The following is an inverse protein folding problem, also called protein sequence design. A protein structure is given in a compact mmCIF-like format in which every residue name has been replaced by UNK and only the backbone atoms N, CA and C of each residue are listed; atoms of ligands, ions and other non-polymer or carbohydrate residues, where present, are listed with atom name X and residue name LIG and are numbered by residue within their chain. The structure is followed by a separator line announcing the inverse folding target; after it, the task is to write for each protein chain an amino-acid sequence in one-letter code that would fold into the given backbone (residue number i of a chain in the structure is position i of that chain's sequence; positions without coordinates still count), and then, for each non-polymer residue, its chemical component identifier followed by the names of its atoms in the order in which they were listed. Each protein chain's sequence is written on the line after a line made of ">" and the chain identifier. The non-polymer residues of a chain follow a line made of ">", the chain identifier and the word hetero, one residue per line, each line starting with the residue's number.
data_IF_431273132729
#
_entry.id   IF_431273132729
#
_cell.length_a   1.000
_cell.length_b   1.000
_cell.length_c   1.000
_cell.angle_alpha   90.00
_cell.angle_beta   90.00
_cell.angle_gamma   90.00
#
_symmetry.space_group_name_H-M   'P 1'
#
loop_
_entity.id
_entity.type
_entity.pdbx_description
1 polymer ?
#
# COMPACT_ATOMS: atom_id res chain seq x y z
N UNK A 1 18.36 20.38 3.04
CA UNK A 1 18.32 19.72 1.99
C UNK A 1 19.25 18.48 1.63
N UNK A 2 20.69 18.79 1.79
CA UNK A 2 21.61 18.57 1.40
C UNK A 2 22.08 17.05 2.18
N UNK A 3 21.54 17.48 3.75
CA UNK A 3 21.36 15.98 4.47
C UNK A 3 20.43 14.91 4.03
N UNK A 4 19.21 15.60 3.96
CA UNK A 4 18.19 14.68 3.43
C UNK A 4 18.73 14.01 2.41
N UNK A 5 19.16 14.21 1.28
CA UNK A 5 19.68 13.31 0.08
C UNK A 5 20.61 12.70 0.62
N UNK A 6 21.51 13.10 1.15
CA UNK A 6 22.81 11.99 1.23
C UNK A 6 22.05 11.14 2.11
N UNK A 7 21.05 11.17 3.39
CA UNK A 7 20.65 10.38 3.98
C UNK A 7 19.42 9.06 3.10
N UNK A 8 18.73 9.90 2.69
CA UNK A 8 18.15 8.84 1.94
C UNK A 8 18.74 8.15 0.32
N UNK A 9 20.11 8.33 -0.12
CA UNK A 9 20.77 8.09 -0.60
C UNK A 9 21.50 6.64 -0.37
N UNK A 10 22.20 7.08 1.43
CA UNK A 10 22.70 6.04 1.58
C UNK A 10 21.99 4.95 2.16
N UNK A 11 20.84 5.35 2.76
CA UNK A 11 19.50 3.92 2.78
C UNK A 11 19.13 3.46 1.51
N UNK A 12 19.08 3.62 0.08
CA UNK A 12 18.93 3.16 -0.90
C UNK A 12 20.45 1.99 -1.19
N UNK A 13 21.15 2.93 -1.33
CA UNK A 13 22.36 1.85 -1.04
C UNK A 13 22.25 0.68 0.51
N UNK A 14 22.55 1.38 1.17
CA UNK A 14 22.16 0.32 2.29
C UNK A 14 21.19 -1.08 1.71
N UNK A 15 20.00 -0.55 1.14
CA UNK A 15 18.88 -1.61 0.76
C UNK A 15 19.45 -1.98 -0.29
N UNK A 16 20.38 -2.14 -1.37
CA UNK A 16 20.92 -2.78 -2.32
C UNK A 16 21.79 -3.64 -2.14
N UNK A 17 22.56 -3.42 -1.45
CA UNK A 17 23.92 -4.63 -0.39
C UNK A 17 23.39 -5.58 0.19
N UNK A 18 21.65 -5.37 0.98
CA UNK A 18 21.26 -6.22 1.82
C UNK A 18 19.95 -7.39 0.58
N UNK A 19 19.96 -6.85 -0.73
CA UNK A 19 19.24 -7.31 -1.71
C UNK A 19 19.76 -8.41 -2.66
N UNK A 20 21.67 -8.96 -2.27
CA UNK A 20 21.86 -9.54 -3.09
C UNK A 20 21.99 -10.81 -2.97
N UNK A 21 21.40 -11.58 -1.77
CA UNK A 21 21.27 -12.71 -0.96
C UNK A 21 20.52 -14.18 -1.63
N UNK A 22 20.86 -14.50 -2.22
CA UNK A 22 20.67 -16.20 -2.70
C UNK A 22 19.06 -16.12 -3.02
N UNK A 23 19.46 -16.16 -4.45
CA UNK A 23 17.85 -17.18 -5.54
C UNK A 23 17.11 -17.79 -4.49
N UNK A 24 15.74 -16.94 -4.31
CA UNK A 24 14.48 -17.30 -3.00
C UNK A 24 13.60 -17.82 -4.15
N UNK A 25 13.03 -19.10 -4.32
CA UNK A 25 11.50 -19.29 -4.56
C UNK A 25 10.29 -18.88 -3.55
N UNK A 26 9.97 -18.12 -4.60
CA UNK A 26 8.66 -17.54 -3.66
C UNK A 26 7.64 -17.75 -4.23
N UNK A 27 6.76 -18.16 -3.28
CA UNK A 27 5.11 -18.34 -3.97
C UNK A 27 4.50 -17.22 -4.61
N UNK A 28 4.15 -17.56 -5.89
CA UNK A 28 3.86 -16.50 -7.01
C UNK A 28 2.43 -15.60 -6.31
N UNK A 29 1.41 -16.46 -5.99
CA UNK A 29 0.51 -16.16 -5.51
C UNK A 29 0.57 -15.47 -4.17
N UNK A 30 -0.34 -14.30 -3.84
CA UNK A 30 -0.47 -13.96 -2.56
C UNK A 30 -1.70 -13.33 -2.30
N UNK A 31 -2.73 -13.50 -1.51
CA UNK A 31 -4.25 -12.29 -0.88
C UNK A 31 -3.95 -12.04 0.40
N UNK A 32 -3.79 -10.82 0.62
CA UNK A 32 -3.85 -9.97 1.52
C UNK A 32 -5.23 -9.87 1.81
N UNK A 33 -5.63 -10.33 3.34
CA UNK A 33 -6.84 -8.91 3.82
C UNK A 33 -6.21 -7.90 4.50
N UNK A 34 -6.66 -6.96 4.73
CA UNK A 34 -6.16 -5.71 5.73
C UNK A 34 -7.04 -5.10 6.47
N UNK A 35 -6.67 -4.66 7.53
CA UNK A 35 -7.47 -3.49 8.03
C UNK A 35 -6.73 -2.22 9.03
N UNK A 36 -7.23 -1.28 8.50
CA UNK A 36 -6.04 0.06 9.00
C UNK A 36 -7.32 1.11 9.54
N UNK A 37 -6.47 2.25 9.56
CA UNK A 37 -6.92 3.97 10.19
C UNK A 37 -6.43 4.79 8.86
N UNK A 38 -7.24 5.19 8.81
CA UNK A 38 -7.19 6.80 7.74
C UNK A 38 -7.13 8.09 8.12
N UNK A 39 -6.70 8.98 8.13
CA UNK A 39 -6.76 10.25 8.32
C UNK A 39 -8.21 10.62 8.54
N UNK A 40 -8.79 10.45 7.66
CA UNK A 40 -9.72 11.10 7.06
C UNK A 40 -11.25 10.14 7.27
N UNK A 41 -10.68 8.86 7.23
CA UNK A 41 -12.07 7.72 7.96
C UNK A 41 -11.38 7.08 8.72
N UNK A 42 -12.08 6.53 9.81
CA UNK A 42 -11.97 5.94 11.10
C UNK A 42 -11.17 4.68 10.89
N UNK A 43 -11.85 3.88 10.28
CA UNK A 43 -11.60 2.65 9.59
C UNK A 43 -11.16 2.32 8.10
N UNK A 44 -10.80 1.69 7.80
CA UNK A 44 -10.22 1.33 6.28
C UNK A 44 -10.49 -0.40 6.35
N UNK A 45 -11.07 -1.45 5.46
CA UNK A 45 -10.84 -2.65 5.28
C UNK A 45 -10.53 -2.70 3.65
N UNK A 46 -9.62 -3.74 3.50
CA UNK A 46 -9.35 -4.68 2.07
C UNK A 46 -9.20 -6.13 1.89
N UNK A 47 -8.71 -5.74 0.37
CA UNK A 47 -8.01 -6.96 0.11
C UNK A 47 -7.58 -6.59 -0.90
N UNK A 48 -5.98 -7.50 -0.76
CA UNK A 48 -4.83 -7.10 -1.91
C UNK A 48 -4.64 -8.52 -2.78
N UNK A 49 -4.70 -8.59 -4.16
CA UNK A 49 -3.91 -9.97 -4.32
C UNK A 49 -2.80 -9.70 -5.79
N UNK A 50 -1.74 -10.30 -4.91
CA UNK A 50 -0.53 -10.09 -5.52
C UNK A 50 0.46 -11.00 -6.41
N UNK A 51 0.94 -10.48 -7.49
CA UNK A 51 1.90 -11.50 -8.07
C UNK A 51 3.12 -11.33 -7.68
N UNK A 52 4.01 -12.29 -6.83
CA UNK A 52 5.47 -12.06 -6.73
C UNK A 52 6.38 -12.84 -7.95
N UNK A 53 7.01 -12.05 -8.72
CA UNK A 53 8.12 -12.13 -9.61
C UNK A 53 9.14 -13.34 -8.94
N UNK A 54 9.15 -14.83 -9.19
CA UNK A 54 10.17 -15.11 -8.39
C UNK A 54 11.63 -15.19 -8.17
N UNK A 55 12.45 -14.31 -9.05
CA UNK A 55 13.54 -14.41 -9.49
C UNK A 55 14.16 -12.50 -9.49
N UNK A 56 12.81 -12.16 -9.36
CA UNK A 56 13.14 -10.45 -9.03
C UNK A 56 12.27 -9.98 -7.56
N UNK A 57 12.59 -8.91 -7.52
CA UNK A 57 12.79 -7.89 -6.06
C UNK A 57 10.91 -7.38 -6.28
N UNK A 58 10.76 -7.70 -7.36
CA UNK A 58 9.06 -6.99 -7.83
C UNK A 58 8.03 -7.94 -7.52
N UNK A 59 7.36 -7.48 -7.09
CA UNK A 59 5.66 -7.93 -7.43
C UNK A 59 4.48 -6.71 -7.75
N UNK A 60 3.60 -7.43 -8.21
CA UNK A 60 2.33 -6.50 -8.98
C UNK A 60 1.31 -6.99 -8.02
N UNK A 61 0.22 -6.02 -8.19
CA UNK A 61 -1.39 -7.18 -7.64
C UNK A 61 -2.28 -5.41 -7.83
N UNK A 62 -3.67 -6.23 -7.49
CA UNK A 62 -4.39 -5.27 -7.44
C UNK A 62 -4.96 -5.21 -6.14
N UNK A 63 -5.29 -4.28 -5.19
CA UNK A 63 -5.54 -3.44 -4.11
C UNK A 63 -7.72 -2.99 -3.92
N UNK A 64 -7.93 -3.92 -3.63
CA UNK A 64 -9.29 -3.43 -3.17
C UNK A 64 -9.44 -2.95 -1.96
N UNK A 65 -10.06 -1.39 -1.72
CA UNK A 65 -10.01 -1.12 -0.30
C UNK A 65 -11.78 -0.34 -0.36
N UNK A 66 -12.18 -0.32 1.03
CA UNK A 66 -13.44 0.67 1.44
C UNK A 66 -13.35 1.12 2.80
N UNK A 67 -13.68 2.31 3.17
CA UNK A 67 -14.00 2.95 4.33
C UNK A 67 -15.60 3.67 4.24
N UNK A 68 -15.55 4.36 6.04
CA UNK A 68 -16.71 5.10 5.82
C UNK A 68 -16.95 5.80 4.88
N UNK A 69 -15.73 6.96 3.93
CA UNK A 69 -15.99 8.04 2.59
C UNK A 69 -16.26 7.12 1.58
N UNK A 70 -15.64 5.85 1.08
CA UNK A 70 -16.17 4.88 -0.32
C UNK A 70 -15.34 4.04 -0.07
N UNK A 71 -15.45 3.68 -1.84
CA UNK A 71 -14.03 2.81 -1.81
C UNK A 71 -13.01 2.79 -3.34
N UNK A 72 -12.03 2.05 -3.21
CA UNK A 72 -11.22 2.22 -3.84
C UNK A 72 -10.84 0.67 -4.68
N UNK A 73 -10.36 0.56 -5.86
CA UNK A 73 -9.37 0.10 -6.56
C UNK A 73 -8.26 0.28 -7.46
N UNK A 74 -7.05 0.08 -6.92
CA UNK A 74 -5.89 0.52 -7.19
C UNK A 74 -4.68 -0.82 -7.52
N UNK A 75 -4.58 -1.01 -8.95
CA UNK A 75 -3.54 -1.34 -9.60
C UNK A 75 -2.05 -1.25 -8.72
N UNK A 76 -1.02 -2.03 -8.09
CA UNK A 76 0.16 -1.49 -7.50
C UNK A 76 1.33 -2.63 -7.35
N UNK A 77 2.53 -2.07 -7.43
CA UNK A 77 3.89 -2.70 -7.74
C UNK A 77 4.39 -2.12 -6.48
N UNK A 78 4.90 -3.10 -6.01
CA UNK A 78 5.98 -3.11 -4.96
C UNK A 78 7.48 -3.49 -5.39
N UNK A 79 8.79 -2.80 -4.68
CA UNK A 79 9.78 -3.61 -4.95
C UNK A 79 10.21 -3.80 -3.50
N UNK A 80 10.84 -4.89 -3.18
CA UNK A 80 10.74 -5.70 -1.95
C UNK A 80 12.83 -5.56 -1.76
N UNK A 81 13.02 -4.74 -0.39
CA UNK A 81 13.91 -5.25 -0.14
C UNK A 81 14.62 -6.26 0.77
N UNK A 82 15.41 -6.77 1.14
CA UNK A 82 16.13 -6.91 2.52
C UNK A 82 15.13 -8.56 2.80
N UNK A 83 14.52 -9.06 1.56
CA UNK A 83 13.76 -10.80 1.51
C UNK A 83 14.34 -11.54 2.82
N UNK A 84 14.31 -11.67 3.94
CA UNK A 84 14.93 -12.42 4.58
C UNK A 84 14.01 -13.51 4.93
N UNK A 85 13.73 -14.55 5.80
CA UNK A 85 13.77 -15.77 5.65
C UNK A 85 11.69 -15.47 6.41
N UNK A 86 12.09 -14.65 7.37
CA UNK A 86 10.72 -14.06 8.00
C UNK A 86 10.30 -12.41 7.80
N UNK A 87 10.95 -11.92 7.38
CA UNK A 87 10.87 -10.35 7.40
C UNK A 87 11.34 -9.63 5.48
N UNK A 88 10.31 -8.94 4.98
CA UNK A 88 10.82 -8.04 4.08
C UNK A 88 10.08 -6.58 4.50
N UNK A 89 11.03 -5.34 3.69
CA UNK A 89 10.59 -4.38 3.78
C UNK A 89 10.54 -4.44 2.36
N UNK A 90 9.55 -3.48 1.69
CA UNK A 90 8.99 -3.14 0.28
C UNK A 90 8.89 -1.58 -0.01
N UNK A 91 8.99 -0.77 -0.66
CA UNK A 91 8.52 0.18 -1.05
C UNK A 91 7.59 0.10 -2.53
N UNK A 92 6.46 1.21 -2.62
CA UNK A 92 5.82 0.79 -3.93
C UNK A 92 5.34 1.86 -4.02
N UNK A 93 4.20 1.50 -5.39
CA UNK A 93 3.35 2.95 -5.44
C UNK A 93 1.81 1.50 -6.23
N UNK A 94 1.26 2.17 -6.32
CA UNK A 94 -0.32 1.78 -7.13
C UNK A 94 -1.12 3.19 -7.73
N UNK A 95 -2.16 2.83 -8.35
CA UNK A 95 -2.48 3.84 -8.82
C UNK A 95 -3.85 3.21 -9.86
N UNK A 96 -5.20 4.16 -9.61
CA UNK A 96 -6.59 3.26 -9.83
C UNK A 96 -7.93 4.12 -9.80
N UNK A 97 -8.50 3.89 -9.64
CA UNK A 97 -9.80 4.66 -9.12
C UNK A 97 -10.65 4.79 -8.33
N UNK A 98 -10.91 5.53 -7.51
CA UNK A 98 -11.43 5.73 -6.05
C UNK A 98 -13.32 6.62 -6.34
N UNK A 99 -14.26 5.62 -5.61
CA UNK A 99 -15.43 6.43 -5.44
C UNK A 99 -15.47 7.41 -4.21
N UNK A 100 -15.30 8.01 -4.06
CA UNK A 100 -15.07 8.56 -2.41
C UNK A 100 -16.42 10.02 -2.03
N UNK A 101 -16.76 10.34 -0.74
CA UNK A 101 -17.32 11.37 -0.42
C UNK A 101 -16.66 12.46 0.48
N UNK A 102 -16.36 13.76 -1.02
CA UNK A 102 -15.70 14.80 -0.49
C UNK A 102 -16.59 15.60 -0.11
N UNK A 103 -16.26 15.84 1.31
CA UNK A 103 -16.84 17.02 2.07
C UNK A 103 -16.52 18.46 2.20
N UNK A 104 -17.04 18.94 0.68
CA UNK A 104 -16.77 20.51 0.35
C UNK A 104 -17.08 21.40 1.19
N UNK A 105 -16.22 21.56 2.31
CA UNK A 105 -16.61 22.86 3.44
C UNK A 105 -17.23 24.09 2.34
N UNK A 106 -15.95 24.01 1.68
CA UNK A 106 -16.62 25.32 0.83
C UNK A 106 -17.83 25.72 0.29
N UNK A 107 -18.03 24.75 -0.54
CA UNK A 107 -19.67 24.58 -1.15
C UNK A 107 -20.47 24.48 -0.23
N UNK A 108 -20.97 23.83 0.96
CA UNK A 108 -21.85 23.91 2.03
C UNK A 108 -21.80 24.84 2.60
N UNK A 109 -20.97 25.87 2.51
CA UNK A 109 -21.11 27.40 3.24
C UNK A 109 -21.88 28.13 1.87
N UNK A 110 -21.61 27.87 0.79
CA UNK A 110 -22.13 28.56 -0.16
C UNK A 110 -23.64 28.25 -0.84
N UNK A 111 -23.91 27.05 -0.47
CA UNK A 111 -25.11 26.49 -1.98
C UNK A 111 -25.92 25.48 -0.57
N UNK A 112 -25.55 25.66 0.48
CA UNK A 112 -26.50 25.03 1.52
C UNK A 112 -26.90 25.43 3.15
N UNK A 113 -27.42 26.45 3.14
CA UNK A 113 -27.87 27.31 4.53
C UNK A 113 -27.96 26.23 5.33
N UNK A 114 -27.84 25.28 6.10
CA UNK A 114 -28.00 24.43 7.14
C UNK A 114 -27.55 22.55 6.63
N UNK A 115 -27.72 22.38 5.79
CA UNK A 115 -27.04 20.74 5.18
C UNK A 115 -25.98 20.46 4.48
N UNK A 116 -25.32 19.70 5.09
CA UNK A 116 -23.96 19.30 4.85
C UNK A 116 -24.38 18.55 3.36
N UNK A 117 -24.15 19.15 2.26
CA UNK A 117 -23.99 18.41 0.64
C UNK A 117 -23.03 17.40 0.75
N UNK A 118 -22.74 16.26 1.18
CA UNK A 118 -21.79 15.08 0.71
C UNK A 118 -22.02 15.08 -0.83
N UNK A 119 -21.15 14.79 -1.75
CA UNK A 119 -20.98 14.62 -3.14
C UNK A 119 -20.35 13.63 -2.89
N UNK A 120 -20.66 12.09 -3.82
CA UNK A 120 -19.79 11.11 -3.91
C UNK A 120 -19.05 11.50 -5.39
N UNK A 121 -17.54 11.30 -5.80
CA UNK A 121 -17.33 12.06 -6.64
C UNK A 121 -16.24 10.42 -7.08
N UNK A 122 -16.03 10.17 -8.35
CA UNK A 122 -15.13 9.46 -9.09
C UNK A 122 -13.92 10.15 -9.44
N UNK A 123 -13.09 9.99 -8.60
CA UNK A 123 -11.43 10.44 -8.92
C UNK A 123 -10.73 9.45 -9.20
N UNK A 124 -9.13 9.64 -9.66
CA UNK A 124 -7.85 9.13 -9.89
C UNK A 124 -7.50 8.76 -8.87
N UNK A 125 -7.29 7.71 -8.53
CA UNK A 125 -6.14 7.81 -6.97
C UNK A 125 -4.92 7.20 -7.37
N UNK A 126 -3.95 7.98 -6.90
CA UNK A 126 -2.69 7.77 -6.64
C UNK A 126 -2.37 7.32 -5.08
N UNK A 127 -0.88 6.20 -4.98
CA UNK A 127 -1.11 5.43 -3.50
C UNK A 127 0.41 4.39 -3.41
N UNK A 128 1.48 5.82 -3.51
CA UNK A 128 2.28 5.68 -2.61
C UNK A 128 2.70 4.96 -1.60
N UNK A 129 3.27 3.63 -1.29
CA UNK A 129 3.41 3.35 0.21
C UNK A 129 5.01 2.26 0.62
N UNK A 130 5.10 2.30 1.57
CA UNK A 130 5.97 1.53 2.11
C UNK A 130 5.52 0.67 2.94
N UNK A 131 6.33 -0.30 3.50
CA UNK A 131 5.65 -1.19 4.69
C UNK A 131 6.92 -2.56 4.82
N UNK A 132 6.40 -3.12 5.88
CA UNK A 132 7.04 -4.58 6.35
C UNK A 132 6.40 -5.32 6.78
N UNK A 133 6.86 -6.62 6.01
CA UNK A 133 6.53 -8.05 6.25
C UNK A 133 7.11 -8.88 7.36
N UNK A 134 6.46 -9.31 8.48
CA UNK A 134 6.61 -10.62 9.20
C UNK A 134 6.43 -11.53 9.30
N UNK A 135 7.13 -12.68 9.63
CA UNK A 135 6.37 -13.72 10.07
C UNK A 135 5.96 -14.48 8.55
N UNK A 136 5.65 -14.15 7.54
CA UNK A 136 5.91 -14.28 6.45
C UNK A 136 4.19 -14.22 6.28
N UNK A 137 3.61 -13.78 6.84
CA UNK A 137 1.95 -13.12 7.38
C UNK A 137 1.48 -12.09 7.45
N UNK A 138 2.03 -11.53 8.09
CA UNK A 138 2.02 -10.11 9.14
C UNK A 138 2.52 -9.03 8.31
N UNK A 139 1.99 -8.28 7.33
CA UNK A 139 2.31 -6.99 6.91
C UNK A 139 1.40 -5.84 6.94
N UNK A 140 2.59 -4.64 7.50
CA UNK A 140 2.26 -3.35 8.21
C UNK A 140 2.71 -2.38 7.06
N UNK A 141 1.25 -1.18 6.16
CA UNK A 141 1.94 -1.01 5.66
C UNK A 141 1.21 0.69 5.56
N UNK A 142 2.64 1.83 5.41
CA UNK A 142 2.06 2.87 5.63
C UNK A 142 1.59 3.30 4.38
N UNK A 143 0.98 4.21 3.61
CA UNK A 143 0.40 4.93 2.48
C UNK A 143 0.04 6.34 2.70
N UNK A 144 -0.20 6.92 1.30
CA UNK A 144 -1.02 8.44 1.20
C UNK A 144 -1.52 7.67 0.12
N UNK A 145 -3.13 7.95 -0.01
CA UNK A 145 -4.10 8.41 -0.99
C UNK A 145 -3.60 9.67 -1.29
N UNK A 146 -3.73 10.30 -2.92
CA UNK A 146 -3.85 10.77 -2.86
C UNK A 146 -5.19 10.93 -4.40
N UNK A 147 -6.12 11.73 -3.98
CA UNK A 147 -7.12 11.96 -5.12
C UNK A 147 -7.24 13.37 -6.06
N UNK A 148 -7.31 12.75 -7.29
CA UNK A 148 -6.92 13.64 -8.15
C UNK A 148 -5.67 14.89 -7.92
N UNK A 149 -4.88 14.54 -7.28
CA UNK A 149 -3.54 15.56 -6.80
C UNK A 149 -4.26 16.47 -5.82
N UNK A 150 -5.43 16.64 -5.72
CA UNK A 150 -5.88 17.73 -4.84
C UNK A 150 -6.14 17.80 -3.25
N UNK A 151 -5.89 16.30 -2.84
CA UNK A 151 -6.02 15.76 -1.46
C UNK A 151 -4.99 14.56 -1.42
N UNK A 152 -5.38 14.62 -0.18
CA UNK A 152 -4.08 13.30 -0.10
C UNK A 152 -4.69 12.58 1.74
N UNK A 153 -4.61 11.92 1.57
CA UNK A 153 -5.07 10.91 3.02
C UNK A 153 -3.87 10.00 3.06
N UNK A 154 -3.68 10.14 4.53
CA UNK A 154 -2.57 9.00 4.86
C UNK A 154 -3.28 7.88 5.69
N UNK A 155 -3.09 6.35 5.17
CA UNK A 155 -3.34 5.62 5.59
C UNK A 155 -2.25 4.59 6.84
N UNK A 156 -2.63 3.87 7.66
CA UNK A 156 -1.21 3.18 8.31
C UNK A 156 -2.88 1.35 8.28
N UNK A 157 -2.13 0.41 7.90
CA UNK A 157 -2.90 -0.71 7.43
C UNK A 157 -2.09 -2.01 8.09
N UNK A 158 -2.54 -2.69 8.91
CA UNK A 158 -2.33 -4.18 9.07
C UNK A 158 -3.16 -5.24 8.28
N UNK A 159 -1.88 -5.98 7.67
CA UNK A 159 -2.48 -6.71 6.59
C UNK A 159 -2.25 -8.49 7.42
N UNK A 160 -2.92 -9.15 6.97
CA UNK A 160 -2.52 -10.83 7.06
C UNK A 160 -2.40 -11.82 5.47
N UNK A 161 -1.38 -11.58 5.21
CA UNK A 161 -0.88 -12.33 3.53
C UNK A 161 -1.44 -13.93 4.36
N UNK A 162 -2.24 -14.46 2.83
CA UNK A 162 -1.95 -15.90 2.44
C UNK A 162 -1.41 -16.23 1.26
N UNK A 163 -0.50 -16.86 0.76
CA UNK A 163 -0.27 -17.74 0.01
C UNK A 163 1.20 -17.58 -0.39
N UNK A 164 1.55 -16.36 0.26
CA UNK A 164 3.14 -15.58 0.01
C UNK A 164 4.24 -16.43 0.83
N UNK A 165 5.46 -15.83 0.98
CA UNK A 165 6.24 -16.47 1.31
C UNK A 165 7.39 -17.23 0.73
N UNK A 166 8.65 -17.81 1.22
CA UNK A 166 9.34 -18.68 0.73
C UNK A 166 8.63 -20.05 0.51
N UNK A 167 9.20 -20.85 -0.69
CA UNK A 167 9.03 -22.25 -0.35
C UNK A 167 10.01 -22.87 0.49
N UNK A 168 9.74 -23.28 1.11
CA UNK A 168 10.34 -24.13 1.86
C UNK A 168 10.87 -25.64 1.21
N UNK A 169 11.76 -25.84 0.25
CA UNK A 169 12.33 -27.09 0.46
C UNK A 169 12.46 -28.20 1.46
N UNK A 170 11.13 -29.10 1.38
CA UNK A 170 11.55 -30.11 2.46
C UNK A 170 12.94 -30.45 1.76
N UNK A 171 13.74 -30.86 2.71
CA UNK A 171 14.87 -31.89 2.66
C UNK A 171 13.86 -33.03 2.79
N UNK A 172 13.54 -34.11 1.82
CA UNK A 172 13.24 -35.37 2.20
C UNK A 172 14.83 -36.15 1.93
#
# INVERSE_FOLDING_TARGET
>A
MRKFILTTTLLLLAGTIFAQNKEREVRRFEVELHIGVASTSFLTTGIEYRYNFNQHPWDVGINCSMDFNGSRITAVGDYNFARNKNSSFFIGAGAGWANTTILNIDKAIEECGDSCCASTQDCLCVYPRIGVEFFRHLRLTAAVNTYNFKEAEFLLSLGVAFGGGRKDKYLI
#
